data_IF_219298321920
#
_entry.id   IF_219298321920
#
_cell.length_a   1.000
_cell.length_b   1.000
_cell.length_c   1.000
_cell.angle_alpha   90.00
_cell.angle_beta   90.00
_cell.angle_gamma   90.00
#
_symmetry.space_group_name_H-M   'P 1'
#
loop_
_entity.id
_entity.type
_entity.pdbx_description
1 polymer ?
#
# COMPACT_ATOMS: atom_id res chain seq x y z
N UNK A 1 -12.57 8.38 5.50
CA UNK A 1 -13.64 7.39 6.24
C UNK A 1 -13.79 5.82 5.62
N UNK A 2 -12.81 5.10 5.24
CA UNK A 2 -13.13 3.84 5.06
C UNK A 2 -14.24 2.72 5.53
N UNK A 3 -15.19 2.02 4.93
CA UNK A 3 -15.75 0.70 5.22
C UNK A 3 -15.28 -0.40 6.04
N UNK A 4 -14.00 -0.05 7.04
CA UNK A 4 -13.97 -1.53 8.03
C UNK A 4 -14.45 -2.38 7.84
N UNK A 5 -15.90 -2.56 8.45
CA UNK A 5 -16.77 -3.31 9.06
C UNK A 5 -17.54 -4.01 7.58
N UNK A 6 -17.99 -2.93 7.02
CA UNK A 6 -18.17 -3.81 5.32
C UNK A 6 -17.45 -4.91 4.90
N UNK A 7 -15.97 -4.46 4.98
CA UNK A 7 -15.11 -4.94 4.23
C UNK A 7 -14.75 -6.35 4.95
N UNK A 8 -14.54 -6.53 6.61
CA UNK A 8 -14.36 -7.63 7.01
C UNK A 8 -15.64 -8.72 6.75
N UNK A 9 -17.27 -8.22 6.71
CA UNK A 9 -17.82 -8.88 6.34
C UNK A 9 -17.87 -9.19 5.25
N UNK A 10 -17.97 -8.37 4.07
CA UNK A 10 -17.71 -9.26 2.43
C UNK A 10 -16.53 -10.64 2.50
N UNK A 11 -15.35 -10.13 3.20
CA UNK A 11 -14.06 -10.83 3.40
C UNK A 11 -14.61 -12.69 4.30
N UNK A 12 -15.23 -12.55 5.16
CA UNK A 12 -15.81 -13.61 5.87
C UNK A 12 -17.29 -14.05 5.06
N UNK A 13 -17.39 -13.63 4.46
CA UNK A 13 -18.67 -14.35 3.50
C UNK A 13 -18.60 -15.90 3.46
N UNK A 14 -19.70 -16.68 3.01
CA UNK A 14 -19.52 -18.39 2.08
C UNK A 14 -19.12 -18.29 0.82
N UNK A 15 -18.89 -17.19 0.48
CA UNK A 15 -18.12 -17.12 -1.15
C UNK A 15 -17.51 -15.98 -1.28
N UNK A 16 -16.19 -15.86 -0.60
CA UNK A 16 -15.33 -14.76 -0.52
C UNK A 16 -15.34 -13.88 -2.42
N UNK A 17 -15.15 -13.11 -2.62
CA UNK A 17 -15.11 -11.90 -3.65
C UNK A 17 -13.72 -12.19 -3.75
N UNK A 18 -13.26 -12.74 -5.29
CA UNK A 18 -11.94 -12.03 -5.29
C UNK A 18 -11.31 -10.95 -5.44
N UNK A 19 -10.48 -10.73 -3.92
CA UNK A 19 -9.60 -9.82 -3.78
C UNK A 19 -8.49 -8.68 -4.49
N UNK A 20 -8.40 -9.88 -5.69
CA UNK A 20 -7.46 -9.28 -6.71
C UNK A 20 -8.07 -8.72 -7.88
N UNK A 21 -9.51 -8.59 -7.94
CA UNK A 21 -10.18 -8.25 -8.95
C UNK A 21 -9.90 -6.99 -9.35
N UNK A 22 -9.67 -6.39 -10.87
CA UNK A 22 -8.89 -5.50 -11.40
C UNK A 22 -10.31 -4.60 -11.76
N UNK A 23 -10.45 -2.94 -11.75
CA UNK A 23 -11.37 -2.03 -12.07
C UNK A 23 -10.87 -2.29 -13.49
N UNK A 24 -11.67 -1.14 -14.63
CA UNK A 24 -11.30 -1.00 -15.51
C UNK A 24 -10.32 0.04 -15.92
N UNK A 25 -9.65 0.97 -15.26
CA UNK A 25 -8.79 1.32 -14.81
C UNK A 25 -7.13 0.34 -14.35
N UNK A 26 -7.27 -0.75 -13.90
CA UNK A 26 -6.90 -2.29 -13.70
C UNK A 26 -6.12 -2.10 -12.19
N UNK A 27 -6.83 -0.84 -11.96
CA UNK A 27 -6.65 -0.52 -10.15
C UNK A 27 -7.21 -1.93 -8.98
N UNK A 28 -6.99 -2.78 -8.03
CA UNK A 28 -7.49 -3.61 -7.02
C UNK A 28 -8.15 -2.94 -5.72
N UNK A 29 -8.90 -3.43 -4.94
CA UNK A 29 -9.36 -2.87 -3.64
C UNK A 29 -8.32 -2.35 -3.02
N UNK A 30 -6.84 -3.10 -2.77
CA UNK A 30 -5.66 -2.41 -2.08
C UNK A 30 -5.18 -1.34 -2.63
N UNK A 31 -4.98 -0.82 -4.15
CA UNK A 31 -4.56 0.05 -4.57
C UNK A 31 -5.58 1.35 -4.35
N UNK A 32 -6.43 1.19 -4.54
CA UNK A 32 -7.62 1.97 -3.84
C UNK A 32 -7.60 2.25 -2.78
N UNK A 33 -7.59 1.66 -1.92
CA UNK A 33 -7.28 1.79 -0.22
C UNK A 33 -6.37 2.92 -0.35
N UNK A 34 -5.05 2.41 -0.75
CA UNK A 34 -4.04 2.73 -0.62
C UNK A 34 -3.86 4.75 -1.02
N UNK A 35 -4.74 4.71 -2.44
CA UNK A 35 -4.78 6.00 -2.98
C UNK A 35 -5.54 7.09 -2.08
N UNK A 36 -6.56 6.40 -0.89
CA UNK A 36 -7.30 6.84 -0.45
C UNK A 36 -6.83 7.02 1.18
N UNK A 37 -5.42 6.61 1.19
CA UNK A 37 -5.30 6.53 2.95
C UNK A 37 -5.57 5.56 4.01
N UNK A 38 -6.44 4.75 3.66
CA UNK A 38 -7.31 3.75 4.28
C UNK A 38 -6.89 2.68 4.92
N UNK A 39 -5.46 2.79 5.71
CA UNK A 39 -5.02 2.12 6.65
C UNK A 39 -5.52 0.98 7.11
N UNK A 40 -6.74 1.14 7.58
CA UNK A 40 -7.35 -0.10 8.44
C UNK A 40 -8.37 -1.34 7.36
N UNK A 41 -8.32 -0.60 5.95
CA UNK A 41 -8.96 -1.62 4.90
C UNK A 41 -7.70 -2.28 4.67
N UNK A 42 -6.27 -1.52 4.17
CA UNK A 42 -4.94 -2.12 4.10
C UNK A 42 -4.99 -3.42 4.79
N UNK A 43 -4.98 -3.31 6.44
CA UNK A 43 -4.45 -3.98 7.20
C UNK A 43 -5.56 -5.36 7.04
N UNK A 44 -6.75 -5.44 6.86
CA UNK A 44 -7.71 -6.16 6.70
C UNK A 44 -7.59 -7.03 5.25
N UNK A 45 -6.78 -6.09 4.30
CA UNK A 45 -6.41 -6.89 3.16
C UNK A 45 -5.28 -8.28 3.36
N UNK A 46 -4.19 -7.20 3.64
CA UNK A 46 -2.79 -7.90 3.78
C UNK A 46 -3.08 -9.05 4.60
N UNK A 47 -4.28 -8.92 5.57
CA UNK A 47 -4.41 -10.66 6.46
C UNK A 47 -5.49 -11.62 5.39
N UNK A 48 -5.36 -11.60 4.28
CA UNK A 48 -5.65 -12.76 2.99
C UNK A 48 -4.12 -13.18 2.84
N UNK A 49 -4.22 -14.30 2.58
CA UNK A 49 -2.68 -14.96 2.23
C UNK A 49 -2.61 -14.96 0.20
N UNK A 50 -4.03 -15.03 -0.41
CA UNK A 50 -4.04 -15.06 -1.20
C UNK A 50 -3.74 -13.55 -1.94
N UNK A 51 -3.84 -12.51 -0.98
CA UNK A 51 -3.46 -10.81 -1.98
C UNK A 51 -2.58 -11.12 -2.79
N UNK A 52 -2.19 -10.72 -3.93
CA UNK A 52 -1.63 -9.82 -4.48
C UNK A 52 -1.10 -8.64 -4.33
N UNK A 53 -0.26 -7.98 -3.88
CA UNK A 53 0.24 -6.96 -3.01
C UNK A 53 1.04 -6.30 -4.17
N UNK A 54 1.73 -6.98 -5.41
CA UNK A 54 2.33 -6.43 -6.23
C UNK A 54 1.43 -6.22 -7.48
N UNK A 55 0.29 -5.93 -8.04
CA UNK A 55 -0.14 -6.08 -8.63
C UNK A 55 -0.88 -4.69 -8.94
N UNK A 56 -0.60 -4.29 -10.17
CA UNK A 56 -0.25 -2.95 -10.90
C UNK A 56 -1.50 -2.60 -11.83
N UNK A 57 -2.32 -1.44 -12.11
CA UNK A 57 -2.91 -0.84 -12.88
C UNK A 57 -2.19 -0.42 -14.42
N UNK A 58 -3.57 -0.38 -15.09
CA UNK A 58 -2.70 0.13 -17.09
C UNK A 58 -1.67 1.30 -16.60
N UNK A 59 -1.22 1.84 -15.41
CA UNK A 59 0.04 3.34 -15.44
C UNK A 59 1.13 2.41 -15.20
N UNK A 60 1.04 0.89 -14.82
CA UNK A 60 2.41 0.43 -13.52
C UNK A 60 2.57 1.29 -12.32
N UNK A 61 1.50 1.56 -11.69
CA UNK A 61 1.48 2.26 -10.41
C UNK A 61 0.70 0.45 -9.67
N UNK A 62 1.55 0.19 -8.42
CA UNK A 62 1.36 -0.38 -7.52
C UNK A 62 0.36 0.52 -6.07
N UNK A 63 0.06 -0.30 -5.09
CA UNK A 63 -0.71 0.20 -3.96
C UNK A 63 0.68 1.29 -3.34
N UNK A 64 1.41 0.81 -3.41
CA UNK A 64 2.83 1.53 -2.52
C UNK A 64 3.42 2.52 -3.17
N UNK A 65 3.23 2.62 -4.74
CA UNK A 65 3.03 4.11 -5.55
C UNK A 65 1.93 4.71 -5.26
N UNK A 66 1.38 4.15 -5.09
CA UNK A 66 -0.08 5.20 -4.75
C UNK A 66 -0.50 5.86 -3.73
N UNK A 67 0.34 5.09 -2.80
CA UNK A 67 0.34 5.60 -1.35
C UNK A 67 1.38 7.22 -1.28
N UNK A 68 2.43 6.45 -1.40
CA UNK A 68 3.37 7.81 -2.01
C UNK A 68 3.60 8.85 -2.66
N UNK A 69 2.48 8.66 -3.88
CA UNK A 69 1.98 9.82 -4.63
C UNK A 69 1.41 10.68 -4.16
N UNK A 70 0.08 10.25 -3.53
CA UNK A 70 -0.81 10.61 -2.66
C UNK A 70 -0.02 11.36 -0.90
N UNK A 71 1.04 10.50 -0.77
CA UNK A 71 1.49 11.38 0.53
C UNK A 71 1.01 10.59 2.09
N UNK A 72 0.61 9.51 1.47
CA UNK A 72 0.02 8.16 2.76
C UNK A 72 1.23 7.89 3.74
N UNK A 73 1.88 8.65 3.98
CA UNK A 73 3.46 8.14 4.96
C UNK A 73 2.54 6.60 5.89
N UNK A 74 1.78 6.54 6.65
CA UNK A 74 1.30 5.54 7.33
C UNK A 74 0.68 4.21 6.48
N UNK A 75 0.18 4.25 5.53
CA UNK A 75 0.53 3.54 3.80
C UNK A 75 1.53 3.08 3.78
N UNK A 76 2.15 3.87 3.39
CA UNK A 76 3.73 3.51 2.96
C UNK A 76 3.83 2.68 3.84
N UNK A 77 4.37 3.18 4.77
CA UNK A 77 5.19 2.35 6.33
C UNK A 77 4.35 0.96 6.18
N UNK A 78 3.15 0.69 6.34
CA UNK A 78 2.60 -0.56 6.84
C UNK A 78 2.67 -1.71 5.74
N UNK A 79 2.90 -0.75 3.92
CA UNK A 79 2.99 -1.51 2.67
C UNK A 79 4.70 -2.35 2.35
N UNK A 80 5.07 -1.03 3.01
CA UNK A 80 6.99 -1.53 2.48
C UNK A 80 7.12 -2.34 4.14
N UNK A 81 6.67 -2.66 5.26
CA UNK A 81 6.96 -3.71 5.64
C UNK A 81 6.02 -5.25 5.60
N UNK A 82 5.07 -5.03 4.72
CA UNK A 82 5.01 -6.58 4.09
C UNK A 82 6.18 -6.69 3.12
N UNK A 83 6.40 -8.35 3.18
CA UNK A 83 7.70 -8.79 2.34
C UNK A 83 7.65 -9.02 0.99
N UNK A 84 6.10 -9.19 0.94
CA UNK A 84 5.61 -9.23 -0.73
C UNK A 84 5.73 -8.14 -1.35
N UNK A 85 5.30 -6.81 -0.72
CA UNK A 85 5.40 -5.63 -1.25
C UNK A 85 6.98 -5.18 -1.81
N UNK A 86 7.83 -5.83 -1.53
CA UNK A 86 9.39 -5.44 -1.48
C UNK A 86 10.15 -5.53 -2.78
N UNK A 87 9.11 -5.48 -3.89
CA UNK A 87 9.95 -5.61 -5.57
C UNK A 87 10.58 -4.24 -5.18
N UNK A 88 11.99 -4.26 -6.17
CA UNK A 88 13.04 -3.48 -6.50
C UNK A 88 12.02 -2.51 -7.10
N UNK A 89 11.66 -2.45 -8.29
CA UNK A 89 10.77 -1.87 -9.23
C UNK A 89 9.80 -0.76 -8.99
N UNK A 90 9.37 -1.45 -7.46
CA UNK A 90 8.01 -0.40 -7.00
C UNK A 90 8.52 0.37 -5.88
N UNK A 91 9.80 0.38 -5.38
CA UNK A 91 10.22 1.17 -3.69
C UNK A 91 10.94 2.47 -4.82
N UNK A 92 11.42 2.11 -6.22
CA UNK A 92 12.33 3.15 -7.23
C UNK A 92 11.25 4.30 -7.81
N UNK A 93 9.58 3.21 -8.23
CA UNK A 93 8.94 4.50 -8.58
C UNK A 93 8.19 5.26 -7.11
N UNK A 94 8.53 4.88 -6.17
CA UNK A 94 7.72 5.24 -4.70
C UNK A 94 8.47 6.19 -4.09
N UNK A 95 9.41 6.54 -4.88
CA UNK A 95 10.88 7.51 -4.22
C UNK A 95 10.46 8.41 -5.31
N UNK A 96 10.62 8.43 -6.80
CA UNK A 96 10.25 9.23 -7.42
C UNK A 96 9.04 9.61 -7.75
N UNK A 97 8.09 9.49 -7.27
CA UNK A 97 6.53 9.70 -7.54
C UNK A 97 6.13 10.65 -6.03
N UNK A 98 6.43 10.80 -4.74
CA UNK A 98 6.18 11.28 -3.59
C UNK A 98 6.33 13.15 -4.00
N UNK A 99 4.93 13.73 -3.26
CA UNK A 99 4.94 15.26 -3.26
C UNK A 99 5.92 15.08 -1.77
N UNK A 100 6.13 14.28 -0.97
CA UNK A 100 6.22 14.25 0.60
C UNK A 100 7.49 13.79 0.93
N UNK A 101 8.43 14.70 1.45
CA UNK A 101 9.98 14.18 1.76
C UNK A 101 10.11 13.29 2.36
N UNK A 102 9.10 13.48 3.49
CA UNK A 102 9.57 12.49 4.32
C UNK A 102 9.35 10.71 4.28
N UNK A 103 8.31 10.85 3.26
CA UNK A 103 8.30 8.82 2.21
C UNK A 103 9.65 8.74 1.61
N UNK A 104 10.53 9.83 0.92
CA UNK A 104 11.41 9.41 0.45
C UNK A 104 11.98 8.98 1.68
N UNK A 105 12.53 10.17 2.33
CA UNK A 105 13.43 9.14 3.37
C UNK A 105 13.42 8.13 4.17
N UNK A 106 12.01 7.81 4.58
CA UNK A 106 12.29 6.53 5.07
C UNK A 106 12.32 5.55 4.19
N UNK A 107 11.63 5.33 2.83
CA UNK A 107 12.02 4.70 1.19
C UNK A 107 13.63 4.59 1.50
N UNK A 108 14.60 5.32 1.88
CA UNK A 108 15.79 5.37 1.50
C UNK A 108 16.54 4.81 2.71
N UNK A 109 16.06 4.62 3.79
CA UNK A 109 16.33 4.09 5.01
C UNK A 109 16.94 4.65 5.96
N UNK A 110 16.55 6.09 5.60
CA UNK A 110 17.35 7.65 6.66
C UNK A 110 16.56 7.44 7.72
N UNK A 111 15.19 7.67 7.69
CA UNK A 111 14.18 7.38 8.67
C UNK A 111 13.78 6.41 9.15
N UNK A 112 13.65 6.03 10.65
CA UNK A 112 13.06 5.17 11.28
C UNK A 112 11.29 4.76 11.21
N UNK A 113 10.96 4.38 11.89
CA UNK A 113 9.59 3.84 12.07
C UNK A 113 8.52 4.94 12.52
N UNK A 114 9.16 5.37 13.69
CA UNK A 114 8.55 6.64 14.35
C UNK A 114 8.96 8.59 13.62
N UNK A 115 9.76 8.32 12.59
CA UNK A 115 9.86 9.35 11.13
C UNK A 115 11.64 10.22 12.03
N UNK A 116 11.99 9.65 12.76
CA UNK A 116 13.41 10.06 12.61
C UNK A 116 14.42 9.67 12.32
N UNK A 117 15.67 10.55 12.32
CA UNK A 117 16.84 10.04 11.74
C UNK A 117 17.30 8.49 11.88
N UNK A 118 17.29 7.87 10.93
CA UNK A 118 18.68 6.50 11.73
C UNK A 118 19.79 7.27 12.00
N UNK A 119 20.10 7.34 13.41
CA UNK A 119 21.56 7.90 13.73
C UNK A 119 22.77 7.10 13.37
N UNK A 120 23.78 7.06 12.26
CA UNK A 120 24.20 5.95 11.96
C UNK A 120 25.17 5.43 13.23
N UNK A 121 26.08 4.28 13.11
CA UNK A 121 26.72 3.67 14.03
C UNK A 121 27.38 5.03 15.01
#
# INVERSE_FOLDING_TARGET
>A
MGHKEVTRLLLEHTTPPDINLKNYMGDTALSLAAYRGHLAIINLLLEVDELDVTATNKFGDTALCKAARFGHAHVVKRLYRDTRAKCAGDVKKAIEAPSNRRIVLYLEGRLNEQGNFCTGP
#
